data_IF_850320772532
#
_entry.id   IF_850320772532
#
_cell.length_a   1.000
_cell.length_b   1.000
_cell.length_c   1.000
_cell.angle_alpha   90.00
_cell.angle_beta   90.00
_cell.angle_gamma   90.00
#
_symmetry.space_group_name_H-M   'P 1'
#
loop_
_entity.id
_entity.type
_entity.pdbx_description
1 polymer ?
#
# COMPACT_ATOMS: atom_id res chain seq x y z
N UNK A 1 4.32 3.79 1.72
CA UNK A 1 5.80 3.26 2.15
C UNK A 1 5.59 2.11 2.52
N UNK A 2 6.16 0.85 2.27
CA UNK A 2 5.53 -0.43 3.02
C UNK A 2 6.75 -0.63 4.23
N UNK A 3 6.49 -1.02 5.66
CA UNK A 3 6.72 -0.99 6.59
C UNK A 3 8.50 -1.63 6.68
N UNK A 4 8.40 -2.66 6.18
CA UNK A 4 9.82 -3.45 5.94
C UNK A 4 10.77 -2.42 5.63
N UNK A 5 10.49 -1.42 4.52
CA UNK A 5 11.71 -0.59 3.92
C UNK A 5 11.96 0.52 4.53
N UNK A 6 11.25 0.74 5.64
CA UNK A 6 11.23 1.81 6.50
C UNK A 6 11.95 1.03 7.82
N UNK A 7 12.13 -0.24 7.94
CA UNK A 7 13.14 -1.23 9.30
C UNK A 7 14.47 -1.00 8.65
N UNK A 8 14.83 -1.32 6.78
CA UNK A 8 15.94 -1.20 6.15
C UNK A 8 16.49 -0.02 6.26
N UNK A 9 16.04 0.71 5.74
CA UNK A 9 16.32 2.43 5.89
C UNK A 9 16.83 2.89 7.60
N UNK A 10 15.91 2.27 8.35
CA UNK A 10 16.40 2.57 10.10
C UNK A 10 17.56 1.66 9.91
N UNK A 11 17.47 0.12 9.68
CA UNK A 11 18.76 -0.92 10.28
C UNK A 11 19.90 0.02 9.66
N UNK A 12 20.25 0.18 8.04
CA UNK A 12 20.89 0.87 7.65
C UNK A 12 21.83 1.70 8.35
N UNK A 13 21.05 2.76 9.12
CA UNK A 13 21.44 4.02 9.52
C UNK A 13 21.90 3.80 11.05
N UNK A 14 21.28 2.74 12.06
CA UNK A 14 21.38 2.32 13.18
C UNK A 14 22.94 1.29 12.92
N UNK A 15 23.58 1.69 13.94
CA UNK A 15 24.59 0.79 13.53
C UNK A 15 24.61 -0.16 14.93
N UNK A 16 25.77 -1.19 14.87
CA UNK A 16 25.55 -2.31 16.25
C UNK A 16 24.48 -3.48 16.05
N UNK A 17 23.97 -3.84 17.34
CA UNK A 17 22.88 -4.62 17.41
C UNK A 17 21.67 -4.18 17.52
N UNK A 18 21.15 -3.02 17.50
CA UNK A 18 20.24 -2.45 16.90
C UNK A 18 19.97 -2.64 15.38
N UNK A 19 21.01 -1.79 14.61
CA UNK A 19 20.35 -1.95 13.43
C UNK A 19 20.13 -3.63 12.85
N UNK A 20 21.03 -4.41 13.50
CA UNK A 20 20.50 -5.57 12.46
C UNK A 20 19.06 -6.33 13.13
N UNK A 21 18.08 -6.13 14.12
CA UNK A 21 17.21 -5.66 14.61
C UNK A 21 16.42 -5.20 14.06
N UNK A 22 16.48 -4.26 13.47
CA UNK A 22 15.51 -3.67 12.56
C UNK A 22 16.03 -4.30 10.75
N UNK A 23 17.04 -4.73 10.56
CA UNK A 23 17.38 -5.36 9.50
C UNK A 23 17.08 -6.84 9.27
N UNK A 24 16.87 -7.52 10.12
CA UNK A 24 15.61 -8.61 10.67
C UNK A 24 14.45 -8.83 9.67
N UNK A 25 13.73 -8.09 10.98
CA UNK A 25 12.37 -7.51 11.16
C UNK A 25 11.96 -6.99 9.38
N UNK A 26 12.82 -6.78 8.78
CA UNK A 26 12.61 -5.93 7.48
C UNK A 26 12.65 -7.52 6.16
N UNK A 27 13.90 -8.17 6.67
CA UNK A 27 14.00 -9.35 5.96
C UNK A 27 12.88 -10.38 6.06
N UNK A 28 12.41 -10.36 6.90
CA UNK A 28 11.52 -11.59 7.35
C UNK A 28 10.03 -10.73 6.58
N UNK A 29 10.09 -9.80 6.62
CA UNK A 29 8.33 -9.41 6.55
C UNK A 29 8.57 -8.91 4.47
N UNK A 30 9.85 -8.80 4.29
CA UNK A 30 10.14 -9.19 2.48
C UNK A 30 10.05 -10.26 2.26
N UNK A 31 10.09 -11.57 3.08
CA UNK A 31 10.09 -12.84 2.51
C UNK A 31 8.57 -13.47 2.64
N UNK A 32 7.82 -12.43 3.18
CA UNK A 32 6.28 -13.12 3.13
C UNK A 32 6.37 -14.41 3.32
N UNK A 33 6.44 -14.71 4.97
CA UNK A 33 6.28 -16.01 5.24
C UNK A 33 4.73 -16.65 5.93
N UNK A 34 3.98 -15.38 5.29
CA UNK A 34 2.25 -15.17 6.44
C UNK A 34 2.61 -14.89 8.04
N UNK A 35 3.19 -14.74 8.65
CA UNK A 35 3.14 -14.53 10.06
C UNK A 35 3.05 -12.72 10.29
N UNK A 36 2.36 -12.55 10.89
CA UNK A 36 1.91 -10.92 11.74
C UNK A 36 3.39 -10.85 12.07
N UNK A 37 3.54 -8.56 11.45
CA UNK A 37 3.98 -8.04 11.42
C UNK A 37 4.71 -8.05 13.31
N UNK A 38 3.63 -7.95 13.99
CA UNK A 38 3.94 -8.08 15.51
C UNK A 38 4.58 -9.03 16.40
N UNK A 39 4.29 -10.43 15.59
CA UNK A 39 4.82 -11.88 15.85
C UNK A 39 6.36 -12.20 15.46
N UNK A 40 6.77 -11.54 13.86
CA UNK A 40 8.26 -11.07 13.45
C UNK A 40 8.83 -10.34 14.59
N UNK A 41 8.01 -8.97 14.99
CA UNK A 41 8.55 -8.29 15.98
C UNK A 41 8.96 -8.92 17.23
N UNK A 42 8.07 -9.79 17.83
CA UNK A 42 8.11 -10.09 19.47
C UNK A 42 9.33 -11.04 19.24
N UNK A 43 9.28 -11.75 18.02
CA UNK A 43 10.74 -13.19 18.12
C UNK A 43 12.03 -12.20 18.21
N UNK A 44 12.00 -11.30 17.23
CA UNK A 44 13.11 -10.64 16.93
C UNK A 44 14.02 -9.62 17.87
N UNK A 45 12.60 -9.00 18.63
CA UNK A 45 12.88 -8.49 19.95
C UNK A 45 13.47 -9.24 20.41
N UNK A 46 13.12 -10.14 21.57
CA UNK A 46 13.49 -11.48 22.24
C UNK A 46 14.82 -11.62 22.20
N UNK A 47 15.10 -11.98 21.13
CA UNK A 47 16.72 -12.38 20.89
C UNK A 47 17.43 -11.27 20.90
N UNK A 48 17.20 -10.44 20.64
CA UNK A 48 17.78 -9.07 20.47
C UNK A 48 18.17 -8.74 22.30
N UNK A 49 16.89 -8.94 22.79
CA UNK A 49 16.99 -8.68 24.46
C UNK A 49 17.93 -9.65 25.51
N UNK A 50 18.08 -10.69 25.14
CA UNK A 50 18.92 -11.83 25.63
C UNK A 50 20.80 -11.10 25.34
N UNK A 51 20.97 -10.48 24.29
CA UNK A 51 22.13 -9.78 24.15
C UNK A 51 22.25 -8.52 24.79
N UNK A 52 21.18 -7.52 25.16
CA UNK A 52 20.86 -5.91 24.92
C UNK A 52 21.53 -6.06 26.60
N UNK A 53 21.86 -4.78 26.80
CA UNK A 53 22.18 -4.06 27.74
C UNK A 53 20.95 -3.39 28.66
N UNK A 54 19.67 -3.72 28.17
CA UNK A 54 18.58 -3.34 28.30
C UNK A 54 17.88 -3.56 29.62
N UNK A 55 17.30 -3.11 30.43
CA UNK A 55 16.73 -3.42 31.68
C UNK A 55 15.31 -4.13 31.45
N UNK A 56 15.08 -5.42 32.04
CA UNK A 56 13.85 -6.15 32.12
C UNK A 56 12.38 -4.67 31.51
N UNK A 57 12.42 -3.87 32.65
CA UNK A 57 11.40 -2.22 31.84
C UNK A 57 11.30 -2.21 30.71
N UNK A 58 12.75 -1.86 30.02
CA UNK A 58 13.07 -1.58 28.93
C UNK A 58 12.82 -2.47 27.77
N UNK A 59 13.36 -3.67 28.12
CA UNK A 59 12.72 -4.94 27.13
C UNK A 59 11.03 -4.93 26.74
N UNK A 60 10.00 -4.54 27.96
CA UNK A 60 8.82 -4.73 27.68
C UNK A 60 7.93 -3.62 26.89
N UNK A 61 9.27 -2.54 27.09
CA UNK A 61 8.99 -1.14 26.62
C UNK A 61 9.32 -1.34 24.82
N UNK A 62 10.32 -2.01 24.54
CA UNK A 62 10.33 -2.29 23.30
C UNK A 62 9.30 -3.46 22.79
N UNK A 63 8.97 -4.27 23.65
CA UNK A 63 8.23 -5.28 22.89
C UNK A 63 6.56 -5.01 22.52
N UNK A 64 6.34 -3.85 23.45
CA UNK A 64 5.10 -3.14 23.37
C UNK A 64 4.91 -2.20 22.54
N UNK A 65 6.44 -1.93 22.12
CA UNK A 65 6.50 -0.86 20.35
C UNK A 65 5.90 -1.40 19.28
N UNK A 66 6.23 -2.19 19.39
CA UNK A 66 6.21 -3.45 18.12
C UNK A 66 4.44 -3.80 18.02
N UNK A 67 3.61 -4.24 19.44
CA UNK A 67 2.55 -3.75 19.16
C UNK A 67 1.28 -2.80 18.31
N UNK A 68 2.05 -1.68 18.96
CA UNK A 68 1.25 -0.33 18.38
C UNK A 68 1.78 -0.11 17.27
N UNK A 69 3.31 -0.29 16.66
CA UNK A 69 3.27 -0.84 15.43
C UNK A 69 2.56 -1.69 14.03
N UNK A 70 2.12 -2.63 14.51
CA UNK A 70 1.49 -3.76 14.19
C UNK A 70 0.09 -3.08 13.80
N UNK A 71 -0.77 -2.52 14.98
CA UNK A 71 -1.96 -1.70 14.46
C UNK A 71 -2.00 -0.33 13.25
N UNK A 72 -0.81 0.02 13.21
CA UNK A 72 -0.54 1.06 12.53
C UNK A 72 -0.38 0.52 11.12
N UNK A 73 0.23 -0.55 10.89
CA UNK A 73 0.63 -0.95 9.71
C UNK A 73 -1.03 -1.05 9.02
N UNK A 74 -1.31 -2.34 9.62
CA UNK A 74 -3.27 -2.44 9.74
C UNK A 74 -3.47 -1.50 8.90
N UNK A 75 -4.06 -0.03 10.01
CA UNK A 75 -4.60 1.30 9.74
C UNK A 75 -3.95 2.02 8.25
N UNK A 76 -2.94 1.68 8.10
CA UNK A 76 -2.28 2.50 6.54
C UNK A 76 -2.61 1.38 5.59
N UNK A 77 -2.33 0.22 5.79
CA UNK A 77 -2.98 -0.94 4.64
C UNK A 77 -4.78 -0.43 4.53
N UNK A 78 -5.59 -0.56 5.63
CA UNK A 78 -6.87 -0.27 5.18
C UNK A 78 -6.98 1.24 4.33
N UNK A 79 -6.56 2.34 4.86
CA UNK A 79 -6.42 3.81 4.30
C UNK A 79 -5.72 3.46 2.79
N UNK A 80 -4.66 2.61 2.80
CA UNK A 80 -4.24 2.54 0.93
C UNK A 80 -5.10 2.09 0.03
N UNK A 81 -6.00 1.02 0.47
CA UNK A 81 -7.73 0.35 -0.29
C UNK A 81 -8.45 1.11 -0.47
N UNK A 82 -8.35 2.28 0.18
CA UNK A 82 -9.78 3.23 0.63
C UNK A 82 -9.40 4.27 -0.74
N UNK A 83 -8.06 4.53 -0.85
CA UNK A 83 -7.83 5.80 -1.47
C UNK A 83 -7.53 4.89 -3.33
N UNK A 84 -7.39 3.55 -3.27
CA UNK A 84 -7.27 2.81 -4.51
C UNK A 84 -8.12 2.76 -5.06
N UNK A 85 -9.65 2.33 -4.37
CA UNK A 85 -10.67 2.41 -4.16
C UNK A 85 -11.55 3.68 -5.29
N UNK A 86 -10.95 4.98 -4.25
CA UNK A 86 -11.33 6.22 -4.47
C UNK A 86 -11.05 6.37 -6.28
N UNK A 87 -9.57 6.10 -6.42
CA UNK A 87 -8.51 6.05 -7.77
C UNK A 87 -9.98 5.46 -8.92
N UNK A 88 -9.93 4.08 -8.47
CA UNK A 88 -10.80 3.08 -9.57
C UNK A 88 -12.21 3.88 -9.62
N UNK A 89 -13.08 4.18 -8.63
CA UNK A 89 -14.23 4.97 -9.09
C UNK A 89 -13.88 6.22 -9.85
N UNK A 90 -13.27 6.96 -10.09
CA UNK A 90 -12.93 7.83 -10.77
C UNK A 90 -12.40 7.68 -12.39
N UNK A 91 -11.43 6.60 -12.32
CA UNK A 91 -11.13 6.14 -13.64
C UNK A 91 -12.38 5.72 -14.55
N UNK A 92 -13.19 4.99 -13.50
CA UNK A 92 -14.48 4.35 -14.15
C UNK A 92 -15.38 5.45 -14.74
N UNK A 93 -15.60 6.58 -14.16
CA UNK A 93 -16.47 7.55 -14.14
C UNK A 93 -15.97 8.43 -15.63
N UNK A 94 -14.48 7.90 -15.63
CA UNK A 94 -14.08 8.68 -17.27
C UNK A 94 -14.02 8.21 -18.22
N UNK A 95 -13.92 7.10 -18.25
CA UNK A 95 -14.16 5.93 -19.09
C UNK A 95 -15.52 6.00 -19.62
N UNK A 96 -16.64 6.17 -18.81
CA UNK A 96 -17.81 6.09 -19.20
C UNK A 96 -18.21 7.30 -19.47
N UNK A 97 -17.82 8.19 -19.48
CA UNK A 97 -18.11 9.84 -19.96
C UNK A 97 -17.74 9.76 -21.30
N UNK A 98 -16.12 9.23 -21.43
CA UNK A 98 -15.61 9.34 -23.27
C UNK A 98 -17.17 8.45 -24.06
N UNK A 99 -17.28 7.49 -23.44
CA UNK A 99 -18.18 6.26 -24.29
C UNK A 99 -19.43 7.06 -24.22
N UNK A 100 -20.43 8.08 -23.85
CA UNK A 100 -21.20 8.84 -24.28
C UNK A 100 -21.10 9.99 -24.95
N UNK A 101 -20.03 10.15 -24.93
CA UNK A 101 -19.48 11.59 -26.13
C UNK A 101 -19.04 10.94 -27.40
N UNK A 102 -18.49 9.74 -27.42
CA UNK A 102 -18.46 8.87 -28.79
C UNK A 102 -19.77 8.04 -29.19
N UNK A 103 -20.51 8.20 -28.44
CA UNK A 103 -22.20 7.97 -29.16
C UNK A 103 -22.77 9.33 -29.52
N UNK A 104 -23.04 9.88 -28.94
CA UNK A 104 -23.17 11.71 -29.25
C UNK A 104 -23.03 11.67 -30.59
N UNK A 105 -21.14 11.78 -31.14
CA UNK A 105 -20.84 12.16 -32.24
C UNK A 105 -21.24 11.16 -33.09
N UNK A 106 -21.26 9.59 -33.58
CA UNK A 106 -21.82 9.16 -34.09
C UNK A 106 -23.24 9.25 -34.56
N UNK A 107 -23.87 9.15 -33.62
CA UNK A 107 -25.29 9.38 -33.90
C UNK A 107 -25.58 11.53 -34.71
N UNK A 108 -24.76 11.95 -34.38
CA UNK A 108 -25.03 12.74 -35.02
C UNK A 108 -24.49 12.85 -36.81
N UNK A 109 -23.24 12.31 -36.39
CA UNK A 109 -22.90 12.34 -38.30
C UNK A 109 -23.57 10.93 -39.08
N UNK A 110 -24.14 10.29 -38.13
CA UNK A 110 -25.12 9.18 -39.14
C UNK A 110 -26.28 10.19 -39.51
N UNK A 111 -27.04 11.02 -39.08
CA UNK A 111 -27.90 12.16 -39.15
C UNK A 111 -27.98 13.10 -40.27
N UNK A 112 -26.83 13.62 -39.61
CA UNK A 112 -26.02 14.19 -41.25
C UNK A 112 -25.55 13.84 -42.70
N UNK A 113 -25.17 12.51 -42.67
CA UNK A 113 -24.88 11.38 -43.91
C UNK A 113 -26.51 11.01 -44.03
N UNK A 114 -27.21 10.90 -43.51
CA UNK A 114 -28.90 10.80 -43.94
C UNK A 114 -29.46 11.64 -44.58
N UNK A 115 -29.39 13.03 -44.35
CA UNK A 115 -29.47 14.20 -44.93
C UNK A 115 -28.88 14.24 -46.41
N UNK A 116 -27.63 14.44 -46.39
CA UNK A 116 -26.95 14.42 -47.54
C UNK A 116 -27.43 13.28 -48.40
N UNK A 117 -27.39 12.46 -48.11
CA UNK A 117 -28.06 11.48 -49.02
C UNK A 117 -29.50 11.76 -49.69
N UNK A 118 -30.60 12.05 -49.15
CA UNK A 118 -31.78 12.82 -49.07
C UNK A 118 -31.80 13.46 -50.41
N UNK A 119 -30.64 14.24 -49.99
CA UNK A 119 -30.73 15.77 -50.99
C UNK A 119 -30.05 15.49 -52.20
N UNK A 120 -29.42 14.13 -52.33
CA UNK A 120 -28.68 13.92 -54.05
C UNK A 120 -29.78 12.93 -54.33
N UNK A 121 -30.57 12.17 -53.62
CA UNK A 121 -31.89 11.28 -54.52
C UNK A 121 -32.54 12.01 -55.38
N UNK A 122 -32.64 13.13 -54.68
CA UNK A 122 -34.30 13.95 -55.23
C UNK A 122 -33.84 14.64 -56.09
#
# INVERSE_FOLDING_TARGET
MPLAEGFDRTGKRAGRAEGELFRRVSDRLMQGSGESFFDIWKEEAHKFLETSPLTEREGEQLISFGEHLGYLDREMQERTILLYLEELEEEIEGISREIAQKRRLYTSAGVMAGLFLAVILV
#
